data_IF_874508609648
#
_entry.id   IF_874508609648
#
_cell.length_a   1.000
_cell.length_b   1.000
_cell.length_c   1.000
_cell.angle_alpha   90.00
_cell.angle_beta   90.00
_cell.angle_gamma   90.00
#
_symmetry.space_group_name_H-M   'P 1'
#
loop_
_entity.id
_entity.type
_entity.pdbx_description
1 polymer ?
#
# COMPACT_ATOMS: atom_id res chain seq x y z
N UNK A 1 -60.73 57.27 3.90
CA UNK A 1 -60.04 56.24 3.11
C UNK A 1 -58.54 56.15 3.70
N UNK A 2 -58.24 55.08 3.86
CA UNK A 2 -57.19 53.92 4.16
C UNK A 2 -55.41 55.26 3.47
N UNK A 3 -54.62 54.63 4.40
CA UNK A 3 -53.19 55.52 4.23
C UNK A 3 -52.33 54.73 3.19
N UNK A 4 -51.60 55.39 2.59
CA UNK A 4 -50.15 54.76 1.82
C UNK A 4 -49.06 54.59 2.52
N UNK A 5 -48.98 53.42 3.32
CA UNK A 5 -47.60 53.23 4.01
C UNK A 5 -46.92 53.50 3.33
N UNK A 6 -45.71 53.93 2.98
CA UNK A 6 -44.58 53.98 2.32
C UNK A 6 -43.65 52.55 2.57
N UNK A 7 -43.80 51.95 1.51
CA UNK A 7 -42.72 50.48 1.81
C UNK A 7 -41.20 51.20 1.48
N UNK A 8 -41.12 51.91 2.77
CA UNK A 8 -39.66 51.63 3.37
C UNK A 8 -38.68 50.92 2.36
N UNK A 9 -38.29 51.02 1.08
CA UNK A 9 -37.03 50.06 0.42
C UNK A 9 -35.88 49.58 1.54
N UNK A 10 -36.08 48.51 2.23
CA UNK A 10 -35.14 48.41 3.07
C UNK A 10 -34.14 47.69 1.99
N UNK A 11 -33.11 48.64 1.51
CA UNK A 11 -32.27 48.28 0.87
C UNK A 11 -31.26 47.12 1.66
N UNK A 12 -31.51 45.83 0.88
CA UNK A 12 -31.58 44.57 1.89
C UNK A 12 -30.21 44.54 2.50
N UNK A 13 -29.62 44.35 3.72
CA UNK A 13 -28.77 44.00 4.07
C UNK A 13 -28.62 43.00 4.26
N UNK A 14 -27.64 42.52 3.78
CA UNK A 14 -26.82 41.07 3.56
C UNK A 14 -26.31 40.29 4.38
N UNK A 15 -25.41 39.50 5.16
CA UNK A 15 -24.28 38.61 6.03
C UNK A 15 -22.93 39.05 4.97
N UNK A 16 -22.38 39.35 5.64
CA UNK A 16 -20.94 39.78 4.84
C UNK A 16 -20.07 38.31 5.14
N UNK A 17 -19.18 37.70 4.03
CA UNK A 17 -18.21 36.74 5.07
C UNK A 17 -17.47 37.70 6.12
N UNK A 18 -17.11 37.08 6.91
CA UNK A 18 -16.47 37.04 8.09
C UNK A 18 -15.32 36.36 7.70
N UNK A 19 -15.14 35.22 7.00
CA UNK A 19 -14.03 34.33 6.69
C UNK A 19 -12.57 35.61 6.88
N UNK A 20 -11.68 34.81 7.33
CA UNK A 20 -10.28 35.49 6.71
C UNK A 20 -10.00 36.55 7.99
N UNK A 21 -11.45 37.32 8.37
CA UNK A 21 -10.89 38.31 9.29
C UNK A 21 -10.99 37.85 10.84
N UNK A 22 -10.40 39.10 11.75
CA UNK A 22 -10.08 38.63 13.26
C UNK A 22 -11.69 38.90 14.00
N UNK A 23 -11.55 37.66 14.46
CA UNK A 23 -13.10 37.79 15.43
C UNK A 23 -13.56 39.57 15.84
N UNK A 24 -12.49 40.16 16.49
CA UNK A 24 -12.72 41.28 17.51
C UNK A 24 -13.17 42.55 16.36
N UNK A 25 -12.67 41.98 15.00
CA UNK A 25 -12.98 43.38 14.08
C UNK A 25 -13.93 42.76 13.21
N UNK A 26 -14.50 41.63 13.22
CA UNK A 26 -15.73 41.17 12.81
C UNK A 26 -17.00 40.99 13.69
N UNK A 27 -16.77 41.59 14.65
CA UNK A 27 -17.96 41.32 15.95
C UNK A 27 -18.03 42.97 15.82
N UNK A 28 -16.92 44.05 15.97
CA UNK A 28 -17.38 45.45 15.43
C UNK A 28 -18.25 45.41 14.10
N UNK A 29 -17.99 45.05 13.00
CA UNK A 29 -18.76 44.57 11.57
C UNK A 29 -20.08 44.57 11.87
N UNK A 30 -20.29 43.54 12.62
CA UNK A 30 -21.38 42.64 12.72
C UNK A 30 -22.16 43.76 13.44
N UNK A 31 -21.76 44.54 14.75
CA UNK A 31 -22.61 45.15 15.46
C UNK A 31 -23.32 46.50 14.22
N UNK A 32 -22.55 46.61 13.74
CA UNK A 32 -22.82 47.91 12.57
C UNK A 32 -24.13 47.50 11.59
N UNK A 33 -24.43 46.58 11.22
CA UNK A 33 -25.31 45.52 10.73
C UNK A 33 -26.05 45.31 11.63
N UNK A 34 -26.17 45.00 12.80
CA UNK A 34 -27.79 44.71 13.51
C UNK A 34 -27.34 43.52 13.98
N UNK A 35 -26.45 42.16 13.61
CA UNK A 35 -26.19 41.29 13.97
C UNK A 35 -24.71 40.92 15.13
N UNK A 36 -25.20 40.14 15.76
CA UNK A 36 -24.17 39.44 16.76
C UNK A 36 -23.39 38.56 16.16
N UNK A 37 -21.77 37.91 16.73
CA UNK A 37 -21.53 37.27 16.24
C UNK A 37 -21.00 36.63 17.61
N UNK A 38 -21.07 35.05 17.68
CA UNK A 38 -21.11 34.37 18.57
C UNK A 38 -19.68 33.38 18.66
N UNK A 39 -18.95 33.28 19.34
CA UNK A 39 -17.46 32.56 19.28
C UNK A 39 -18.03 31.06 19.27
N UNK A 40 -18.21 30.55 18.63
CA UNK A 40 -18.61 28.88 18.62
C UNK A 40 -17.15 27.89 18.90
N UNK A 41 -17.38 27.47 18.48
CA UNK A 41 -15.80 26.69 18.38
C UNK A 41 -14.18 26.98 18.03
N UNK A 42 -13.72 26.65 18.89
CA UNK A 42 -11.98 26.75 18.54
C UNK A 42 -11.32 25.86 17.97
N UNK A 43 -10.82 25.86 16.61
CA UNK A 43 -10.24 25.01 16.01
C UNK A 43 -8.57 24.86 16.06
N UNK A 44 -7.58 24.21 16.20
CA UNK A 44 -6.22 23.79 15.28
C UNK A 44 -6.21 24.07 13.84
N UNK A 45 -5.44 25.37 13.87
CA UNK A 45 -5.55 25.47 12.30
C UNK A 45 -4.29 25.96 12.06
N UNK A 46 -3.45 26.05 10.97
CA UNK A 46 -2.15 26.70 10.25
C UNK A 46 -2.39 28.48 10.60
N UNK A 47 -3.85 28.73 10.49
CA UNK A 47 -4.53 30.27 10.31
C UNK A 47 -4.30 30.74 11.26
N UNK A 48 -4.22 31.79 11.37
CA UNK A 48 -3.33 33.22 12.97
C UNK A 48 -4.45 33.01 13.67
N UNK A 49 -4.28 33.32 15.20
CA UNK A 49 -5.03 33.10 16.15
C UNK A 49 -6.13 34.28 16.39
N UNK A 50 -7.45 33.60 16.50
CA UNK A 50 -8.66 34.79 16.26
C UNK A 50 -8.96 34.44 15.02
N UNK A 51 -8.54 33.73 13.93
CA UNK A 51 -9.01 34.34 12.69
C UNK A 51 -10.22 33.22 12.35
N UNK A 52 -11.48 34.13 11.84
CA UNK A 52 -12.30 33.29 11.76
C UNK A 52 -12.24 32.64 10.31
N UNK A 53 -12.36 30.85 10.49
CA UNK A 53 -11.95 29.78 9.76
C UNK A 53 -13.48 29.39 8.98
N UNK A 54 -14.98 29.97 9.53
CA UNK A 54 -16.19 29.24 9.35
C UNK A 54 -17.29 30.47 10.00
N UNK A 55 -18.08 30.29 9.68
CA UNK A 55 -19.55 30.84 10.14
C UNK A 55 -20.85 30.28 9.41
N UNK A 56 -21.98 29.85 10.79
CA UNK A 56 -22.96 28.89 10.00
C UNK A 56 -24.27 29.35 9.01
N UNK A 57 -23.71 30.79 8.60
CA UNK A 57 -24.99 31.37 8.56
C UNK A 57 -24.00 32.03 7.23
N UNK A 58 -24.53 31.57 5.90
CA UNK A 58 -23.83 31.95 4.29
C UNK A 58 -23.53 33.36 3.94
N UNK A 59 -22.52 33.87 3.29
CA UNK A 59 -22.93 35.53 3.01
C UNK A 59 -24.01 35.09 2.04
N UNK A 60 -24.27 36.95 2.20
CA UNK A 60 -25.70 36.79 1.22
C UNK A 60 -27.22 36.92 1.70
N UNK A 61 -26.95 35.76 2.56
CA UNK A 61 -28.07 35.90 3.82
C UNK A 61 -29.04 37.10 3.78
N UNK A 62 -30.21 37.34 3.66
CA UNK A 62 -31.02 38.42 3.82
C UNK A 62 -31.15 38.89 5.68
N UNK A 63 -30.43 39.80 6.43
CA UNK A 63 -30.50 40.09 7.63
C UNK A 63 -31.48 40.25 8.43
N UNK A 64 -31.85 39.70 9.76
CA UNK A 64 -32.77 39.81 10.03
C UNK A 64 -32.65 40.35 11.52
N UNK A 65 -33.55 41.23 12.54
CA UNK A 65 -33.14 42.07 13.61
C UNK A 65 -32.62 41.20 14.65
N UNK A 66 -31.55 40.83 15.19
CA UNK A 66 -31.23 40.59 16.44
C UNK A 66 -30.23 38.87 16.06
N UNK A 67 -30.72 38.90 14.67
CA UNK A 67 -29.64 37.55 13.95
C UNK A 67 -28.19 37.00 14.72
N UNK A 68 -27.91 35.92 14.85
CA UNK A 68 -26.70 35.25 15.84
C UNK A 68 -26.13 34.86 14.81
N UNK A 69 -24.97 34.91 14.71
CA UNK A 69 -23.85 34.12 13.65
C UNK A 69 -22.88 33.50 14.50
N UNK A 70 -22.86 32.42 13.97
CA UNK A 70 -21.88 31.26 15.18
C UNK A 70 -20.59 30.99 14.09
N UNK A 71 -19.28 32.00 14.62
CA UNK A 71 -17.91 31.35 13.62
C UNK A 71 -17.32 30.56 14.77
N UNK A 72 -16.58 29.83 13.98
CA UNK A 72 -15.46 29.23 14.19
C UNK A 72 -14.30 29.68 14.02
N UNK A 73 -13.50 29.91 15.43
CA UNK A 73 -12.08 30.54 15.15
C UNK A 73 -11.00 29.51 14.89
N UNK A 74 -9.56 29.91 14.11
CA UNK A 74 -8.50 29.59 14.73
C UNK A 74 -7.82 29.66 16.16
N UNK A 75 -7.31 28.44 16.94
CA UNK A 75 -6.40 28.60 17.80
C UNK A 75 -5.10 29.18 17.73
N UNK A 76 -4.96 29.24 16.49
CA UNK A 76 -3.74 29.34 16.20
C UNK A 76 -2.06 28.79 16.24
N UNK A 77 -2.49 26.87 15.67
CA UNK A 77 -1.45 26.10 15.69
C UNK A 77 0.17 26.72 15.34
N UNK A 78 0.66 25.36 16.20
CA UNK A 78 2.46 25.71 15.84
C UNK A 78 2.72 25.36 14.56
N UNK A 79 3.21 25.91 13.56
CA UNK A 79 3.33 25.41 12.43
C UNK A 79 4.57 24.88 11.74
N UNK A 80 5.27 24.33 11.18
CA UNK A 80 6.20 23.28 10.53
C UNK A 80 6.24 24.18 8.89
N UNK A 81 7.88 23.88 8.88
CA UNK A 81 7.75 23.88 7.32
C UNK A 81 7.36 22.34 6.76
N UNK A 82 6.76 22.35 5.53
CA UNK A 82 6.64 20.96 4.70
C UNK A 82 7.80 21.32 3.41
N UNK A 83 8.88 20.11 4.10
CA UNK A 83 10.02 19.94 2.95
C UNK A 83 9.62 19.69 1.43
N UNK A 84 9.73 20.48 0.34
CA UNK A 84 9.78 20.10 -1.17
C UNK A 84 10.21 18.81 -1.64
N UNK A 85 9.66 17.99 -1.76
CA UNK A 85 10.12 16.69 -2.06
C UNK A 85 10.00 16.62 -3.11
N UNK A 86 9.50 17.41 -4.29
CA UNK A 86 8.82 17.19 -5.92
C UNK A 86 10.46 17.00 -6.42
N UNK A 87 10.62 15.95 -7.29
CA UNK A 87 11.45 15.56 -8.04
C UNK A 87 12.61 14.28 -7.02
N UNK A 88 12.67 14.46 -5.75
CA UNK A 88 13.34 13.29 -5.05
C UNK A 88 12.57 11.81 -5.35
N UNK A 89 13.69 10.95 -4.86
CA UNK A 89 13.13 9.17 -5.16
C UNK A 89 12.38 9.36 -4.08
N UNK A 90 11.16 8.18 -3.91
CA UNK A 90 10.20 8.10 -2.90
C UNK A 90 10.88 7.73 -1.63
N UNK A 91 12.31 7.27 -1.64
CA UNK A 91 12.81 6.89 -0.09
C UNK A 91 13.43 8.38 0.30
N UNK A 92 13.78 9.01 -0.43
CA UNK A 92 14.63 10.42 -0.07
C UNK A 92 13.83 11.11 0.65
N UNK A 93 12.43 11.53 -0.19
CA UNK A 93 11.13 12.01 -0.07
C UNK A 93 10.71 11.84 1.51
N UNK A 94 10.17 10.35 1.77
CA UNK A 94 10.03 9.87 3.11
C UNK A 94 11.36 9.90 4.37
N UNK A 95 12.25 10.15 4.06
CA UNK A 95 13.46 10.17 4.61
C UNK A 95 13.12 11.81 5.50
N UNK A 96 13.32 12.81 3.81
CA UNK A 96 13.50 13.90 4.48
C UNK A 96 11.92 14.70 5.10
N UNK A 97 10.70 14.06 4.77
CA UNK A 97 9.70 14.60 5.72
C UNK A 97 9.89 14.13 6.75
N UNK A 98 9.95 12.76 7.02
CA UNK A 98 9.77 11.96 8.60
C UNK A 98 11.12 12.87 9.31
N UNK A 99 12.08 12.94 8.79
CA UNK A 99 12.78 13.70 9.48
C UNK A 99 12.44 14.93 10.31
N UNK A 100 11.70 16.03 9.57
CA UNK A 100 11.67 17.32 9.77
C UNK A 100 9.75 17.54 10.87
N UNK A 101 9.29 16.38 10.00
CA UNK A 101 7.67 16.05 10.52
C UNK A 101 7.89 14.65 11.06
N UNK A 102 8.32 14.08 12.35
CA UNK A 102 8.18 12.97 12.49
C UNK A 102 6.64 12.07 12.92
N UNK A 103 5.72 13.18 13.26
CA UNK A 103 4.26 12.83 12.95
C UNK A 103 3.62 12.84 11.82
N UNK A 104 4.27 13.27 10.71
CA UNK A 104 3.64 13.45 9.51
C UNK A 104 3.11 12.19 9.18
N UNK A 105 1.85 12.02 8.52
CA UNK A 105 1.39 11.09 8.04
C UNK A 105 1.72 11.07 6.50
N UNK A 106 2.34 10.10 6.13
CA UNK A 106 2.40 9.98 4.51
C UNK A 106 1.62 8.99 3.70
N UNK A 107 1.06 9.39 2.87
CA UNK A 107 0.00 8.30 1.75
C UNK A 107 1.20 8.37 0.22
N UNK A 108 1.02 7.36 -0.47
CA UNK A 108 1.60 7.55 -1.75
C UNK A 108 0.64 6.85 -2.48
N UNK A 109 0.63 7.73 -3.33
CA UNK A 109 -0.17 7.44 -4.86
C UNK A 109 0.86 7.06 -5.86
N UNK A 110 0.56 6.82 -7.29
CA UNK A 110 0.50 6.16 -8.08
C UNK A 110 0.52 6.35 -9.27
N UNK A 111 1.11 7.12 -10.43
CA UNK A 111 0.51 7.44 -11.95
C UNK A 111 1.85 7.79 -12.93
N UNK A 112 1.21 7.18 -14.18
CA UNK A 112 1.92 7.45 -14.89
C UNK A 112 2.33 8.67 -15.47
N UNK A 113 3.48 8.90 -15.54
CA UNK A 113 3.82 9.99 -15.99
C UNK A 113 5.41 9.82 -17.29
N UNK A 114 5.22 10.33 -18.52
CA UNK A 114 6.07 10.08 -19.70
C UNK A 114 7.45 11.02 -19.01
N UNK A 115 7.10 12.12 -18.72
CA UNK A 115 8.46 13.19 -18.42
C UNK A 115 9.16 12.61 -17.16
N UNK A 116 8.66 12.41 -16.54
CA UNK A 116 9.50 11.99 -15.41
C UNK A 116 10.12 10.42 -15.28
N UNK A 117 11.04 10.43 -14.08
CA UNK A 117 11.73 9.37 -13.83
C UNK A 117 11.11 8.37 -12.71
N UNK A 118 11.12 7.16 -13.31
CA UNK A 118 10.68 6.15 -12.33
C UNK A 118 10.83 6.72 -11.52
N UNK A 119 9.98 6.38 -9.96
CA UNK A 119 10.34 6.11 -8.73
C UNK A 119 10.47 7.82 -7.88
N UNK A 120 10.13 8.54 -9.01
CA UNK A 120 10.40 10.00 -8.25
C UNK A 120 9.00 10.27 -7.99
N UNK A 121 9.15 11.08 -6.98
CA UNK A 121 7.70 12.11 -6.29
C UNK A 121 7.67 13.23 -7.68
N UNK A 122 6.25 13.22 -8.37
CA UNK A 122 6.06 14.41 -9.52
C UNK A 122 4.91 15.54 -9.08
N UNK A 123 4.48 14.81 -7.53
CA UNK A 123 3.54 15.69 -7.01
C UNK A 123 3.48 14.87 -5.06
N UNK A 124 3.07 16.70 -4.71
CA UNK A 124 3.19 16.44 -3.07
C UNK A 124 1.95 17.23 -2.63
N UNK A 125 1.06 16.98 -1.39
CA UNK A 125 -0.12 17.57 -0.93
C UNK A 125 -0.06 17.51 0.21
N UNK A 126 0.24 18.82 1.21
CA UNK A 126 0.19 20.00 1.03
C UNK A 126 1.66 20.46 0.17
N UNK A 127 1.80 21.33 -0.86
CA UNK A 127 2.65 22.32 -1.25
C UNK A 127 4.14 22.06 -0.83
N UNK A 128 5.26 22.16 -1.23
CA UNK A 128 6.34 22.14 -0.43
C UNK A 128 6.46 23.45 -0.06
N UNK A 129 7.27 23.97 0.75
CA UNK A 129 7.53 24.69 1.75
C UNK A 129 5.97 25.80 2.50
N UNK A 130 5.24 25.04 2.30
CA UNK A 130 3.95 25.30 3.14
C UNK A 130 4.14 24.99 4.25
N UNK A 131 3.23 26.19 5.55
CA UNK A 131 3.06 25.73 6.58
C UNK A 131 2.25 24.87 6.98
N UNK A 132 2.61 23.90 7.81
CA UNK A 132 1.66 23.01 8.26
C UNK A 132 1.58 22.61 9.65
N UNK A 133 0.93 21.85 9.83
CA UNK A 133 0.63 21.35 11.45
C UNK A 133 1.31 19.84 11.60
N UNK A 134 2.01 19.74 13.01
CA UNK A 134 3.04 18.53 12.96
C UNK A 134 2.56 16.96 12.64
N UNK A 135 1.34 17.01 12.82
CA UNK A 135 0.25 15.52 12.35
C UNK A 135 -0.25 15.98 11.25
N UNK A 136 0.55 16.49 10.23
CA UNK A 136 -0.23 16.99 9.01
C UNK A 136 -0.64 15.51 7.78
N UNK A 137 -1.45 15.06 6.79
CA UNK A 137 -1.25 14.41 5.97
C UNK A 137 -0.48 14.72 4.72
N UNK A 138 0.51 14.10 4.34
CA UNK A 138 1.35 14.90 3.25
C UNK A 138 0.93 12.90 2.30
N UNK A 139 0.03 13.65 1.20
CA UNK A 139 0.04 12.99 -0.25
C UNK A 139 1.25 12.82 -0.94
N UNK A 140 1.82 11.97 -1.65
CA UNK A 140 2.84 12.33 -2.28
C UNK A 140 2.56 11.08 -3.75
N UNK A 141 2.35 11.81 -4.61
CA UNK A 141 2.36 11.06 -6.21
C UNK A 141 3.66 10.67 -7.23
N UNK A 142 3.99 9.07 -6.73
CA UNK A 142 5.38 8.98 -7.61
C UNK A 142 4.67 8.56 -8.92
N UNK A 143 5.77 8.88 -9.61
CA UNK A 143 6.19 7.99 -10.95
C UNK A 143 5.92 7.24 -11.19
N UNK A 144 5.14 6.42 -11.62
CA UNK A 144 5.16 4.61 -11.96
C UNK A 144 4.57 4.20 -13.47
N UNK A 145 5.45 3.06 -13.97
CA UNK A 145 4.53 3.44 -15.15
C UNK A 145 3.52 1.87 -15.11
N UNK A 146 2.18 1.94 -15.51
CA UNK A 146 1.11 1.31 -15.11
C UNK A 146 1.06 -0.63 -15.42
N UNK A 147 2.28 0.03 -16.25
CA UNK A 147 2.99 -1.93 -16.16
C UNK A 147 4.06 -2.62 -14.74
N UNK A 148 4.59 -0.98 -14.27
CA UNK A 148 5.26 -1.79 -12.90
C UNK A 148 4.84 -1.38 -11.80
N UNK A 149 3.28 -1.16 -11.52
CA UNK A 149 2.63 -1.30 -10.11
C UNK A 149 2.44 -2.72 -9.41
N UNK A 150 2.19 -3.60 -10.62
CA UNK A 150 2.09 -5.07 -10.23
C UNK A 150 2.65 -6.21 -11.12
N UNK A 151 3.83 -7.07 -9.81
CA UNK A 151 3.99 -8.27 -10.60
C UNK A 151 3.41 -9.41 -9.84
N UNK A 152 3.52 -10.29 -10.82
CA UNK A 152 2.63 -11.63 -10.08
C UNK A 152 3.33 -12.63 -9.48
N UNK A 153 3.34 -13.06 -8.15
CA UNK A 153 4.05 -13.45 -7.56
C UNK A 153 4.33 -15.54 -8.25
N UNK A 154 5.54 -15.81 -8.80
CA UNK A 154 6.09 -16.71 -9.17
C UNK A 154 5.98 -17.93 -8.34
N UNK A 155 5.39 -18.71 -8.57
CA UNK A 155 5.66 -20.28 -7.77
C UNK A 155 7.00 -20.84 -7.91
N UNK A 156 7.55 -20.76 -7.09
CA UNK A 156 9.06 -20.92 -6.67
C UNK A 156 9.24 -22.57 -6.02
N UNK A 157 8.34 -22.98 -5.57
CA UNK A 157 8.26 -24.39 -4.36
C UNK A 157 8.73 -25.46 -5.59
N UNK A 158 9.79 -26.15 -4.53
CA UNK A 158 9.80 -27.26 -5.73
C UNK A 158 10.88 -27.37 -6.41
N UNK A 159 11.47 -25.75 -6.86
CA UNK A 159 12.39 -25.29 -7.66
C UNK A 159 13.91 -25.82 -6.56
N UNK A 160 15.11 -25.76 -7.54
CA UNK A 160 16.35 -25.62 -6.57
C UNK A 160 16.64 -24.05 -6.28
N UNK A 161 17.42 -23.47 -5.83
CA UNK A 161 17.29 -22.30 -5.06
C UNK A 161 17.73 -21.35 -6.27
N UNK A 162 19.00 -21.44 -6.77
CA UNK A 162 19.40 -20.42 -7.92
C UNK A 162 18.39 -20.71 -9.17
N UNK A 163 17.36 -21.18 -9.10
CA UNK A 163 16.17 -21.28 -10.55
C UNK A 163 15.21 -20.28 -9.89
N UNK A 164 14.84 -20.97 -8.57
CA UNK A 164 13.92 -20.02 -7.95
C UNK A 164 14.22 -17.80 -7.90
N UNK A 165 15.53 -18.34 -7.25
CA UNK A 165 15.83 -16.94 -7.37
C UNK A 165 16.10 -16.05 -8.85
N UNK A 166 16.21 -16.51 -9.54
CA UNK A 166 16.38 -16.15 -11.33
C UNK A 166 14.50 -16.02 -11.36
N UNK A 167 13.66 -16.78 -10.53
CA UNK A 167 12.23 -16.45 -11.61
C UNK A 167 11.78 -15.75 -10.83
N UNK A 168 12.24 -15.23 -9.38
CA UNK A 168 12.04 -14.45 -8.29
C UNK A 168 12.55 -12.76 -9.14
N UNK A 169 13.84 -12.29 -9.68
CA UNK A 169 13.99 -11.33 -10.09
C UNK A 169 13.71 -11.17 -11.49
N UNK A 170 13.04 -12.34 -12.29
CA UNK A 170 12.79 -12.36 -13.81
C UNK A 170 11.09 -12.06 -13.47
N UNK A 171 10.16 -12.22 -12.64
CA UNK A 171 9.33 -11.54 -12.58
C UNK A 171 9.36 -9.93 -12.07
N UNK A 172 10.16 -9.68 -12.03
CA UNK A 172 10.48 -8.09 -11.46
C UNK A 172 10.17 -7.82 -9.85
N UNK A 173 10.47 -8.89 -9.12
CA UNK A 173 10.42 -9.24 -7.47
C UNK A 173 11.55 -9.13 -7.08
N UNK A 174 12.28 -9.01 -6.11
CA UNK A 174 13.53 -9.05 -5.16
C UNK A 174 13.86 -10.13 -4.21
N UNK A 175 14.57 -10.93 -4.38
CA UNK A 175 14.99 -11.73 -3.47
C UNK A 175 15.69 -11.46 -2.06
N UNK A 176 14.46 -11.91 -1.32
CA UNK A 176 14.31 -11.20 0.68
C UNK A 176 15.28 -12.39 1.01
N UNK A 177 15.26 -12.80 2.42
CA UNK A 177 15.61 -13.32 3.28
C UNK A 177 15.63 -14.91 2.42
N UNK A 178 16.36 -15.85 2.75
CA UNK A 178 16.82 -17.37 2.28
C UNK A 178 17.81 -17.62 3.36
N UNK A 179 16.03 -19.05 4.10
CA UNK A 179 16.63 -19.60 5.51
C UNK A 179 16.84 -20.87 4.96
N UNK A 180 17.31 -21.68 5.52
CA UNK A 180 17.62 -23.03 5.49
C UNK A 180 17.06 -23.67 6.53
N UNK A 181 16.13 -25.34 6.53
CA UNK A 181 16.09 -25.51 7.42
C UNK A 181 15.72 -27.41 6.90
N UNK A 182 15.94 -28.25 7.66
CA UNK A 182 15.86 -29.68 7.39
C UNK A 182 14.91 -29.90 6.91
N UNK A 183 14.76 -31.07 5.92
CA UNK A 183 13.56 -31.59 5.31
C UNK A 183 13.39 -33.36 4.96
N UNK A 184 12.89 -34.11 5.47
CA UNK A 184 13.46 -35.70 5.04
C UNK A 184 12.43 -35.87 3.73
N UNK A 185 11.41 -35.08 3.65
CA UNK A 185 10.57 -34.93 1.93
C UNK A 185 11.21 -34.13 1.17
N UNK A 186 12.05 -33.21 1.16
CA UNK A 186 12.35 -32.10 0.49
C UNK A 186 13.80 -32.33 -0.08
N UNK A 187 14.37 -32.79 -0.94
CA UNK A 187 15.73 -33.32 -1.49
C UNK A 187 16.67 -31.40 -1.24
N UNK A 188 17.56 -32.00 -0.95
CA UNK A 188 18.66 -30.51 -0.13
C UNK A 188 18.83 -29.42 -1.41
N UNK A 189 18.66 -27.88 -1.14
CA UNK A 189 18.72 -27.49 -2.51
C UNK A 189 17.63 -26.74 -2.71
N UNK A 190 16.30 -27.34 -2.34
CA UNK A 190 15.55 -26.77 -2.82
C UNK A 190 14.41 -26.33 -1.96
N UNK A 191 13.84 -25.19 -3.15
CA UNK A 191 12.60 -24.79 -2.10
C UNK A 191 11.64 -25.25 -1.38
N UNK A 192 11.39 -25.36 0.18
CA UNK A 192 10.17 -25.72 0.51
C UNK A 192 8.68 -25.24 0.57
N UNK A 193 9.48 -23.78 0.93
CA UNK A 193 8.12 -22.58 1.30
C UNK A 193 8.58 -21.35 0.65
N UNK A 194 7.86 -20.74 -0.04
CA UNK A 194 7.82 -19.26 0.00
C UNK A 194 6.92 -18.32 1.25
N UNK A 195 7.00 -16.92 0.89
CA UNK A 195 6.51 -15.95 2.08
C UNK A 195 4.98 -15.77 1.47
N UNK A 196 4.73 -15.09 -0.34
CA UNK A 196 3.68 -14.55 -0.82
C UNK A 196 3.50 -15.74 -1.38
N UNK A 197 2.02 -15.81 -1.62
CA UNK A 197 1.53 -16.84 -2.27
C UNK A 197 1.44 -17.06 -4.25
N UNK A 198 1.36 -17.89 -4.79
CA UNK A 198 2.11 -17.96 -6.14
C UNK A 198 0.32 -17.48 -6.85
N UNK A 199 0.94 -16.61 -7.99
CA UNK A 199 -0.48 -15.85 -8.64
C UNK A 199 -1.07 -14.95 -8.34
N UNK A 200 -0.76 -14.19 -7.10
CA UNK A 200 -1.00 -12.97 -6.25
C UNK A 200 0.20 -11.88 -6.65
N UNK A 201 -0.93 -10.79 -7.43
CA UNK A 201 -0.75 -9.49 -7.47
C UNK A 201 0.08 -8.44 -6.55
N UNK A 202 1.55 -8.55 -6.37
CA UNK A 202 2.32 -7.59 -5.63
C UNK A 202 2.90 -6.36 -6.67
N UNK A 203 3.23 -5.55 -5.58
CA UNK A 203 4.17 -4.30 -5.92
C UNK A 203 5.23 -4.91 -6.57
N UNK A 204 6.00 -4.38 -7.92
CA UNK A 204 6.95 -4.88 -7.92
C UNK A 204 7.93 -4.32 -7.07
N UNK A 205 9.35 -4.94 -7.49
CA UNK A 205 10.59 -5.18 -6.36
C UNK A 205 9.97 -5.45 -4.94
N UNK A 206 8.95 -5.62 -4.57
CA UNK A 206 8.75 -6.25 -3.29
C UNK A 206 9.43 -8.28 -3.19
N UNK A 207 10.18 -7.86 -1.93
CA UNK A 207 10.67 -9.06 -1.61
C UNK A 207 10.53 -10.36 -1.34
N UNK A 208 10.25 -11.17 -1.82
CA UNK A 208 9.77 -12.65 -1.49
C UNK A 208 11.17 -13.99 -0.73
N UNK A 209 10.72 -14.05 0.41
CA UNK A 209 11.54 -14.91 1.27
C UNK A 209 11.36 -16.52 0.60
N UNK A 210 12.36 -17.40 0.84
CA UNK A 210 12.81 -18.23 0.33
C UNK A 210 13.15 -19.44 1.79
N UNK A 211 12.32 -20.43 1.58
CA UNK A 211 13.09 -21.67 2.68
C UNK A 211 13.26 -22.55 1.93
N UNK A 212 14.90 -23.22 2.10
CA UNK A 212 15.42 -24.54 1.15
C UNK A 212 15.50 -25.35 2.22
N UNK A 213 15.56 -26.22 1.59
CA UNK A 213 15.98 -27.82 2.41
C UNK A 213 17.53 -27.78 2.57
N UNK A 214 17.92 -28.06 3.70
CA UNK A 214 19.43 -28.68 4.15
C UNK A 214 19.78 -29.94 3.88
N UNK A 215 18.60 -30.55 3.86
CA UNK A 215 18.55 -32.10 3.95
C UNK A 215 18.28 -32.70 4.73
N UNK A 216 18.04 -34.22 4.62
CA UNK A 216 17.65 -35.26 6.05
C UNK A 216 18.62 -34.85 7.38
N UNK A 217 17.97 -34.99 8.19
CA UNK A 217 18.40 -34.60 9.80
C UNK A 217 19.68 -35.68 9.75
N UNK A 218 20.70 -35.10 9.87
CA UNK A 218 21.67 -36.31 10.32
C UNK A 218 21.56 -36.98 11.82
N UNK A 219 21.48 -38.27 11.23
CA UNK A 219 21.57 -39.55 11.88
C UNK A 219 22.87 -39.43 12.89
N UNK A 220 22.60 -39.02 14.51
CA UNK A 220 23.36 -39.22 15.13
C UNK A 220 23.93 -40.71 15.17
N UNK A 221 24.92 -41.10 14.17
CA UNK A 221 25.31 -42.49 14.83
C UNK A 221 26.24 -42.16 15.82
N UNK A 222 25.63 -42.81 16.82
CA UNK A 222 26.69 -42.89 17.80
C UNK A 222 27.69 -44.48 17.48
N UNK A 223 29.10 -43.90 17.31
CA UNK A 223 29.83 -44.68 17.27
C UNK A 223 30.60 -45.58 18.73
N UNK A 224 29.65 -46.46 18.56
CA UNK A 224 30.22 -47.47 19.75
C UNK A 224 30.33 -48.85 19.43
N UNK A 225 31.81 -49.51 20.10
CA UNK A 225 32.33 -50.99 19.81
C UNK A 225 33.02 -51.22 18.06
N UNK A 226 34.11 -51.53 18.60
CA UNK A 226 35.21 -52.56 18.79
C UNK A 226 35.17 -53.74 18.00
N UNK A 227 35.40 -54.07 17.57
CA UNK A 227 36.07 -55.63 17.27
C UNK A 227 37.04 -55.73 16.45
N UNK A 228 38.79 -56.07 16.68
CA UNK A 228 39.53 -57.21 16.10
C UNK A 228 39.35 -58.42 15.11
N UNK A 229 39.82 -59.01 14.31
CA UNK A 229 40.48 -60.13 14.51
C UNK A 229 40.98 -60.37 12.81
N UNK A 230 42.19 -60.08 12.70
CA UNK A 230 43.22 -61.66 12.02
C UNK A 230 42.86 -61.97 10.35
N UNK A 231 43.60 -62.14 9.46
CA UNK A 231 44.26 -63.45 8.81
C UNK A 231 43.58 -63.65 7.96
N UNK A 232 44.53 -64.18 6.17
CA UNK A 232 45.70 -63.90 6.02
C UNK A 232 46.23 -64.62 4.43
N UNK A 233 47.22 -64.02 3.46
CA UNK A 233 47.73 -64.46 2.60
C UNK A 233 47.40 -64.24 0.98
N UNK A 234 47.51 -63.85 -0.04
CA UNK A 234 48.70 -64.08 -0.85
C UNK A 234 48.49 -65.15 -1.76
N UNK A 235 48.19 -64.73 -3.27
CA UNK A 235 49.60 -64.09 -3.66
C UNK A 235 49.40 -63.98 -5.46
N UNK A 236 50.10 -62.71 -6.16
CA UNK A 236 50.99 -62.79 -7.31
C UNK A 236 50.25 -62.92 -8.78
N UNK A 237 50.64 -62.12 -9.85
CA UNK A 237 51.36 -62.63 -10.88
C UNK A 237 50.25 -60.99 -11.52
N UNK A 238 51.14 -60.61 -12.60
CA UNK A 238 50.91 -59.62 -13.86
C UNK A 238 51.16 -59.92 -15.16
N UNK A 239 51.07 -59.07 -16.54
CA UNK A 239 49.92 -58.58 -17.17
C UNK A 239 50.03 -58.57 -18.82
N UNK A 240 48.60 -58.51 -19.38
CA UNK A 240 48.86 -58.08 -20.99
C UNK A 240 47.37 -57.57 -21.29
N UNK A 241 47.00 -57.33 -22.18
CA UNK A 241 47.47 -56.22 -23.46
C UNK A 241 46.37 -55.37 -23.61
N UNK A 242 46.51 -54.06 -24.11
CA UNK A 242 46.78 -53.74 -25.07
C UNK A 242 46.12 -53.76 -26.68
N UNK A 243 45.78 -52.74 -27.15
CA UNK A 243 44.81 -52.12 -28.45
C UNK A 243 43.82 -52.46 -28.49
N UNK A 244 42.70 -52.00 -29.24
CA UNK A 244 42.54 -51.20 -30.14
C UNK A 244 41.49 -50.55 -30.28
N UNK A 245 41.45 -48.96 -30.63
CA UNK A 245 40.23 -48.20 -31.61
C UNK A 245 40.01 -48.94 -32.96
N UNK A 246 38.93 -48.57 -33.66
CA UNK A 246 37.93 -47.26 -33.38
C UNK A 246 36.43 -47.75 -34.24
N UNK A 247 35.28 -46.83 -34.02
CA UNK A 247 34.31 -46.10 -35.57
C UNK A 247 33.24 -46.52 -35.59
N UNK A 248 32.75 -45.27 -35.32
CA UNK A 248 31.36 -44.61 -36.16
C UNK A 248 30.50 -45.47 -36.77
N UNK A 249 29.30 -45.69 -36.79
CA UNK A 249 28.37 -45.28 -37.17
C UNK A 249 26.51 -44.76 -37.29
N UNK A 250 25.99 -43.22 -37.23
CA UNK A 250 25.23 -42.79 -37.61
C UNK A 250 23.82 -43.03 -38.77
N UNK A 251 22.58 -42.44 -38.63
CA UNK A 251 21.62 -43.16 -38.28
C UNK A 251 20.72 -43.68 -39.39
N UNK A 252 19.16 -43.99 -39.24
CA UNK A 252 18.18 -43.07 -39.71
C UNK A 252 17.27 -42.78 -39.11
N UNK A 253 16.61 -41.60 -39.52
CA UNK A 253 15.05 -41.21 -39.39
C UNK A 253 14.14 -42.46 -39.36
N UNK A 254 12.43 -42.01 -39.35
CA UNK A 254 11.22 -42.14 -39.53
C UNK A 254 10.18 -42.27 -38.69
N UNK A 255 9.09 -41.34 -39.08
CA UNK A 255 8.11 -41.43 -38.72
C UNK A 255 6.55 -41.15 -37.72
N UNK A 256 5.91 -40.15 -37.69
CA UNK A 256 4.49 -39.78 -37.08
C UNK A 256 3.14 -40.98 -37.35
N UNK A 257 2.27 -41.15 -36.58
CA UNK A 257 1.01 -41.01 -37.32
C UNK A 257 0.06 -39.82 -36.26
N UNK A 258 -0.67 -38.42 -37.01
CA UNK A 258 -2.04 -38.59 -37.15
C UNK A 258 -2.89 -39.68 -36.53
N UNK A 259 -4.01 -39.30 -36.15
CA UNK A 259 -5.12 -38.15 -36.13
C UNK A 259 -6.34 -38.76 -36.03
N UNK A 260 -7.24 -38.13 -35.30
CA UNK A 260 -8.66 -38.27 -35.35
C UNK A 260 -9.54 -37.49 -35.15
N UNK A 261 -10.67 -36.95 -36.34
CA UNK A 261 -11.60 -35.67 -36.36
C UNK A 261 -12.94 -35.96 -35.83
N UNK A 262 -13.66 -35.34 -35.40
CA UNK A 262 -15.07 -35.08 -35.45
C UNK A 262 -16.06 -33.80 -34.76
N UNK A 263 -16.35 -32.79 -35.49
CA UNK A 263 -16.65 -31.75 -35.11
C UNK A 263 -18.51 -32.36 -34.32
N UNK A 264 -18.86 -30.92 -33.66
CA UNK A 264 -19.96 -30.45 -33.87
C UNK A 264 -21.14 -29.64 -32.77
N UNK A 265 -21.22 -28.60 -33.12
CA UNK A 265 -22.01 -28.01 -32.51
C UNK A 265 -22.06 -26.75 -31.62
N UNK A 266 -22.07 -25.60 -31.76
CA UNK A 266 -22.69 -24.41 -31.15
C UNK A 266 -24.02 -24.27 -31.37
N UNK A 267 -24.85 -23.80 -30.68
CA UNK A 267 -25.35 -22.73 -30.87
C UNK A 267 -25.15 -21.30 -30.27
N UNK A 268 -25.87 -20.49 -30.18
CA UNK A 268 -26.01 -19.00 -29.72
C UNK A 268 -27.32 -18.44 -28.90
N UNK A 269 -27.07 -17.65 -28.34
CA UNK A 269 -28.55 -16.43 -27.96
C UNK A 269 -29.49 -17.18 -26.82
N UNK A 270 -29.80 -16.23 -26.32
CA UNK A 270 -31.10 -15.90 -25.19
C UNK A 270 -30.73 -15.64 -23.51
N UNK A 271 -30.43 -14.42 -23.12
CA UNK A 271 -31.40 -13.11 -23.06
C UNK A 271 -32.91 -13.61 -21.95
N UNK A 272 -32.93 -12.95 -20.87
CA UNK A 272 -33.85 -12.79 -19.68
C UNK A 272 -33.35 -13.88 -18.46
N UNK A 273 -33.74 -13.44 -16.87
CA UNK A 273 -34.19 -12.41 -16.26
C UNK A 273 -34.50 -12.98 -15.36
N UNK A 274 -35.21 -11.64 -14.09
CA UNK A 274 -35.65 -11.68 -13.14
C UNK A 274 -35.42 -13.20 -11.63
N UNK A 275 -35.27 -11.93 -10.64
CA UNK A 275 -36.19 -12.30 -9.32
C UNK A 275 -35.45 -12.70 -8.27
N UNK A 276 -34.86 -12.36 -6.79
CA UNK A 276 -35.40 -12.61 -5.93
C UNK A 276 -34.95 -13.99 -4.87
N UNK A 277 -34.52 -14.02 -4.08
CA UNK A 277 -34.74 -13.87 -2.46
C UNK A 277 -33.52 -13.68 -1.59
N UNK A 278 -33.56 -11.91 -1.20
CA UNK A 278 -34.25 -11.99 0.42
C UNK A 278 -33.69 -13.22 1.37
N UNK A 279 -32.84 -12.36 2.58
CA UNK A 279 -32.97 -12.92 3.60
C UNK A 279 -32.16 -12.09 5.14
N UNK A 280 -32.94 -11.47 5.61
CA UNK A 280 -32.37 -10.72 6.72
C UNK A 280 -32.06 -11.37 8.05
N UNK A 281 -31.92 -11.56 9.28
CA UNK A 281 -31.22 -11.39 10.41
C UNK A 281 -29.94 -11.21 10.96
N UNK A 282 -29.79 -10.60 11.64
CA UNK A 282 -30.09 -9.81 13.08
C UNK A 282 -30.12 -10.87 14.15
N UNK A 283 -28.23 -10.28 15.24
CA UNK A 283 -28.79 -9.97 16.91
C UNK A 283 -27.46 -9.72 17.20
N UNK A 284 -27.79 -9.51 18.34
CA UNK A 284 -27.22 -8.74 19.57
C UNK A 284 -26.65 -8.61 20.67
N UNK A 285 -26.41 -7.89 21.70
CA UNK A 285 -25.36 -8.22 22.67
C UNK A 285 -23.96 -7.82 22.61
N UNK A 286 -23.71 -6.68 23.67
CA UNK A 286 -23.78 -6.18 24.83
C UNK A 286 -23.00 -6.63 25.89
N UNK A 287 -21.68 -6.20 26.30
CA UNK A 287 -21.84 -5.71 28.03
C UNK A 287 -20.76 -4.86 28.01
N UNK A 288 -20.84 -4.01 28.86
CA UNK A 288 -20.27 -2.88 29.75
C UNK A 288 -19.26 -3.71 30.55
N UNK A 289 -18.08 -3.14 31.01
CA UNK A 289 -17.59 -3.30 32.25
C UNK A 289 -16.54 -2.41 32.79
N UNK A 290 -17.15 -1.58 33.85
CA UNK A 290 -16.29 -0.47 34.50
C UNK A 290 -15.22 -1.11 35.39
N UNK A 291 -14.17 -0.21 35.91
CA UNK A 291 -13.80 0.13 37.04
C UNK A 291 -12.37 -0.79 36.56
N UNK A 292 -11.44 -0.72 37.81
CA UNK A 292 -11.11 -0.02 38.69
C UNK A 292 -9.70 0.93 38.85
N UNK A 293 -9.36 2.02 39.05
CA UNK A 293 -7.70 2.77 39.46
C UNK A 293 -7.30 1.70 40.15
N UNK A 294 -5.75 2.20 39.99
CA UNK A 294 -4.63 2.33 41.03
C UNK A 294 -3.37 2.67 40.49
N UNK A 295 -2.83 3.42 41.28
CA UNK A 295 -1.54 3.93 41.21
C UNK A 295 -0.40 4.33 39.76
#
# INVERSE_FOLDING_TARGET
MFGNNSSIVNKDKTVPSFVTMNYDEASENAKDLGITLVKGATVESTEEKDQILSQDIEEGTAITKGMEIIVTVSSGAETYKLPDVVGYSEADAISKITKELPNANIVLEYKSDDKSTEGSVIKQSPEGNSDVMESVDVVLTICRDESSLNAVVPNVVGLPEADAKEKIVSSGLTVGNVSNTTSTTVAKGYVITQTATPGEEILKSSTIDIVVSSGRPASSSGSSSNSNNSGNSNSNQSPSGNSTSPSNNTPPSNTQPSGTDSEDDMPTIGSMGSDTTNNTNGDTSGTTNSSTANQ
#
